data_IF_123093228521
#
_entry.id   IF_123093228521
#
_cell.length_a   1.000
_cell.length_b   1.000
_cell.length_c   1.000
_cell.angle_alpha   90.00
_cell.angle_beta   90.00
_cell.angle_gamma   90.00
#
_symmetry.space_group_name_H-M   'P 1'
#
loop_
_entity.id
_entity.type
_entity.pdbx_description
1 polymer ?
#
# COMPACT_ATOMS: atom_id res chain seq x y z
N UNK A 1 15.67 19.81 -7.75
CA UNK A 1 13.80 20.59 -7.93
C UNK A 1 13.83 21.63 -6.38
N UNK A 2 14.63 21.64 -5.83
CA UNK A 2 14.42 21.97 -4.21
C UNK A 2 15.50 23.68 -4.79
N UNK A 3 16.00 23.97 -5.45
CA UNK A 3 16.49 24.94 -6.18
C UNK A 3 15.51 25.73 -6.66
N UNK A 4 14.78 25.14 -7.72
CA UNK A 4 13.37 26.12 -8.61
C UNK A 4 12.68 26.41 -7.25
N UNK A 5 11.98 25.77 -6.46
CA UNK A 5 11.20 26.54 -5.33
C UNK A 5 11.65 27.48 -4.65
N UNK A 6 13.21 27.28 -3.96
CA UNK A 6 13.66 28.64 -3.18
C UNK A 6 13.51 29.95 -4.04
N UNK A 7 14.15 29.48 -5.56
CA UNK A 7 14.20 30.62 -6.09
C UNK A 7 12.91 31.12 -6.33
N UNK A 8 12.11 30.56 -6.75
CA UNK A 8 11.00 31.04 -6.72
C UNK A 8 9.79 31.96 -5.56
N UNK A 9 10.25 30.90 -4.25
CA UNK A 9 10.09 32.03 -3.13
C UNK A 9 10.92 33.24 -2.55
N UNK A 10 12.08 33.58 -3.85
CA UNK A 10 13.06 34.10 -3.19
C UNK A 10 12.03 35.85 -4.45
N UNK A 11 11.41 35.52 -5.15
CA UNK A 11 11.39 36.44 -6.32
C UNK A 11 9.93 37.50 -5.56
N UNK A 12 9.03 36.25 -5.08
CA UNK A 12 7.83 37.38 -4.40
C UNK A 12 7.93 37.14 -2.93
N UNK A 13 8.11 38.41 -2.16
CA UNK A 13 8.95 38.74 -0.82
C UNK A 13 6.99 38.81 -0.47
N UNK A 14 6.01 37.89 -0.86
CA UNK A 14 4.88 37.92 -0.39
C UNK A 14 4.53 36.27 -0.02
N UNK A 15 4.70 35.59 1.19
CA UNK A 15 3.95 34.55 1.36
C UNK A 15 2.82 34.15 0.92
N UNK A 16 1.97 33.53 0.56
CA UNK A 16 0.82 33.64 -0.43
C UNK A 16 -0.01 32.81 0.67
N UNK A 17 -1.21 32.31 1.04
CA UNK A 17 -1.79 31.67 1.71
C UNK A 17 -1.95 30.20 1.62
N UNK A 18 -1.16 30.05 0.28
CA UNK A 18 -0.82 28.37 -0.92
C UNK A 18 0.29 27.93 -0.37
N UNK A 19 1.05 29.36 0.49
CA UNK A 19 2.72 29.19 0.56
C UNK A 19 2.57 27.94 2.40
N UNK A 20 2.04 29.17 3.19
CA UNK A 20 1.60 28.75 4.01
C UNK A 20 1.18 27.49 4.73
N UNK A 21 0.07 27.19 3.69
CA UNK A 21 -1.01 26.08 3.98
C UNK A 21 0.60 24.82 3.56
N UNK A 22 1.12 24.94 2.36
CA UNK A 22 2.25 24.06 1.61
C UNK A 22 3.59 24.05 3.31
N UNK A 23 3.73 24.98 4.02
CA UNK A 23 4.49 25.09 4.92
C UNK A 23 4.22 23.83 6.38
N UNK A 24 2.68 23.97 6.59
CA UNK A 24 2.21 23.44 7.31
C UNK A 24 2.26 22.44 7.21
N UNK A 25 1.33 21.89 5.94
CA UNK A 25 1.31 20.29 5.35
C UNK A 25 3.11 19.89 5.58
N UNK A 26 3.81 20.02 5.26
CA UNK A 26 5.43 20.03 5.62
C UNK A 26 5.80 19.50 7.15
N UNK A 27 5.37 20.37 7.97
CA UNK A 27 5.50 20.41 9.22
C UNK A 27 4.51 19.05 9.96
N UNK A 28 3.33 18.92 9.37
CA UNK A 28 2.98 17.53 9.66
C UNK A 28 3.05 16.72 9.33
N UNK A 29 4.09 16.34 7.97
CA UNK A 29 4.77 14.80 7.68
C UNK A 29 5.94 14.95 8.27
N UNK A 30 6.34 15.79 9.08
CA UNK A 30 7.92 15.72 9.75
C UNK A 30 7.44 15.34 11.47
N UNK A 31 6.37 16.02 11.87
CA UNK A 31 5.88 15.31 12.75
C UNK A 31 5.50 13.88 13.07
N UNK A 32 4.93 13.66 11.79
CA UNK A 32 4.28 11.87 11.67
C UNK A 32 4.97 10.80 11.30
N UNK A 33 5.93 11.79 10.71
CA UNK A 33 7.76 10.77 11.05
C UNK A 33 7.95 10.59 11.82
N UNK A 34 8.36 11.69 12.34
CA UNK A 34 9.10 11.46 13.95
C UNK A 34 8.16 10.52 14.87
N UNK A 35 6.97 10.89 14.93
CA UNK A 35 6.02 9.65 15.67
C UNK A 35 6.26 8.11 15.26
N UNK A 36 6.31 8.40 14.08
CA UNK A 36 6.72 6.74 13.57
C UNK A 36 8.03 6.28 14.33
N UNK A 37 9.03 7.01 13.96
CA UNK A 37 10.06 6.75 14.03
C UNK A 37 10.45 6.22 15.64
N UNK A 38 9.95 7.14 16.40
CA UNK A 38 9.77 6.96 17.52
C UNK A 38 9.17 5.83 18.50
N UNK A 39 8.14 5.62 17.81
CA UNK A 39 7.22 4.04 17.99
C UNK A 39 8.05 2.85 17.85
N UNK A 40 8.58 3.18 16.62
CA UNK A 40 9.43 1.90 16.22
C UNK A 40 10.44 1.74 16.89
N UNK A 41 11.78 3.05 17.31
CA UNK A 41 12.02 2.35 18.29
C UNK A 41 12.39 2.38 19.71
N UNK A 42 11.26 3.26 20.48
CA UNK A 42 11.22 2.74 21.93
C UNK A 42 9.41 2.40 22.07
N UNK A 43 8.67 2.01 21.62
CA UNK A 43 7.19 1.79 21.75
C UNK A 43 6.84 0.25 21.80
N UNK A 44 7.92 -0.79 21.14
CA UNK A 44 7.72 -1.66 19.90
C UNK A 44 7.16 -2.72 21.57
N UNK A 45 8.09 -2.54 22.53
CA UNK A 45 8.24 -4.06 23.70
C UNK A 45 6.51 -3.62 24.19
N UNK A 46 6.38 -2.49 23.97
CA UNK A 46 4.48 -2.39 25.20
C UNK A 46 3.90 -2.44 24.31
N UNK A 47 3.57 -2.99 22.71
CA UNK A 47 3.02 -3.39 21.89
C UNK A 47 2.39 -5.18 21.45
N UNK A 48 3.16 -5.40 22.39
CA UNK A 48 3.07 -6.74 21.92
C UNK A 48 1.52 -7.83 21.60
N UNK A 49 1.13 -7.71 20.83
CA UNK A 49 0.14 -8.88 20.45
C UNK A 49 0.50 -10.05 19.84
N UNK A 50 -0.55 -10.81 20.02
CA UNK A 50 -0.27 -12.07 19.56
C UNK A 50 0.77 -12.49 18.08
N UNK A 51 -0.41 -11.35 17.11
CA UNK A 51 0.68 -12.06 15.46
C UNK A 51 2.49 -11.31 15.85
N UNK A 52 2.49 -10.15 16.52
CA UNK A 52 3.60 -9.03 16.58
C UNK A 52 4.76 -10.52 17.30
N UNK A 53 4.07 -11.30 18.30
CA UNK A 53 5.10 -12.11 18.92
C UNK A 53 5.61 -12.68 18.52
N UNK A 54 4.86 -13.50 17.93
CA UNK A 54 5.02 -14.69 16.76
C UNK A 54 6.31 -14.07 15.45
N UNK A 55 5.77 -12.94 14.64
CA UNK A 55 7.03 -12.81 14.21
C UNK A 55 8.41 -12.05 14.60
N UNK A 56 8.27 -11.75 16.08
CA UNK A 56 9.11 -11.42 17.18
C UNK A 56 9.97 -12.80 16.71
N UNK A 57 9.79 -14.15 17.36
CA UNK A 57 9.86 -15.34 17.53
C UNK A 57 10.84 -15.90 16.41
N UNK A 58 10.07 -15.92 15.12
CA UNK A 58 10.06 -16.04 14.40
C UNK A 58 11.56 -15.45 13.89
N UNK A 59 11.72 -14.09 14.11
CA UNK A 59 12.83 -13.15 13.73
C UNK A 59 14.27 -13.86 13.96
N UNK A 60 13.82 -14.66 15.43
CA UNK A 60 15.18 -14.75 16.70
C UNK A 60 15.30 -15.85 15.61
N UNK A 61 14.58 -17.21 15.56
CA UNK A 61 15.17 -18.25 14.99
C UNK A 61 15.31 -18.07 14.00
N UNK A 62 15.02 -17.28 13.08
CA UNK A 62 15.77 -16.70 11.42
C UNK A 62 17.23 -16.65 11.87
N UNK A 63 17.63 -15.93 12.50
CA UNK A 63 18.94 -15.43 13.23
C UNK A 63 19.83 -17.04 13.78
N UNK A 64 19.08 -17.62 14.90
CA UNK A 64 19.93 -18.82 15.44
C UNK A 64 19.90 -19.88 14.48
N UNK A 65 19.03 -20.54 13.67
CA UNK A 65 19.10 -21.20 12.45
C UNK A 65 19.80 -21.14 11.74
N UNK A 66 19.91 -19.46 11.53
CA UNK A 66 20.51 -19.31 9.79
C UNK A 66 20.04 -19.53 8.68
N UNK A 67 18.88 -19.64 8.48
CA UNK A 67 17.42 -20.26 7.76
C UNK A 67 16.39 -19.46 7.86
N UNK A 68 15.70 -18.60 6.55
CA UNK A 68 14.80 -17.73 6.52
C UNK A 68 13.57 -18.32 6.51
N UNK A 69 13.51 -19.72 6.40
CA UNK A 69 12.28 -20.53 6.98
C UNK A 69 13.40 -21.88 7.73
N UNK A 70 13.12 -21.36 8.96
CA UNK A 70 13.55 -22.61 10.21
C UNK A 70 12.41 -23.50 10.38
N UNK A 71 13.01 -24.41 10.41
CA UNK A 71 12.23 -26.19 10.63
C UNK A 71 11.82 -26.28 11.63
N UNK A 72 12.59 -25.30 12.91
CA UNK A 72 12.22 -25.51 14.30
C UNK A 72 10.73 -24.79 14.44
N UNK A 73 10.43 -23.71 13.42
CA UNK A 73 9.42 -22.60 14.09
C UNK A 73 8.46 -23.07 13.47
N UNK A 74 6.87 -23.48 13.94
CA UNK A 74 5.90 -23.80 13.07
C UNK A 74 5.15 -22.55 12.47
N UNK A 75 4.90 -23.00 11.32
CA UNK A 75 4.40 -21.61 9.93
C UNK A 75 2.93 -21.80 10.47
N UNK A 76 2.44 -20.86 10.68
CA UNK A 76 0.70 -20.95 10.65
C UNK A 76 -0.32 -20.77 9.29
N UNK A 77 0.46 -19.71 8.83
CA UNK A 77 -0.59 -18.96 7.16
C UNK A 77 0.39 -18.44 6.34
N UNK A 78 1.54 -18.33 6.58
CA UNK A 78 2.36 -17.43 6.02
C UNK A 78 4.03 -17.70 6.34
N UNK A 79 5.00 -17.64 5.01
CA UNK A 79 6.59 -17.66 6.02
C UNK A 79 6.63 -16.77 6.48
N UNK A 80 6.34 -15.35 6.59
CA UNK A 80 6.50 -14.36 6.87
C UNK A 80 7.99 -13.55 6.15
N UNK A 81 8.17 -14.06 4.84
CA UNK A 81 9.43 -13.42 4.31
C UNK A 81 8.76 -12.76 3.49
N UNK A 82 7.55 -12.20 3.68
CA UNK A 82 6.97 -10.38 2.71
C UNK A 82 6.60 -9.47 3.99
N UNK A 83 7.04 -9.76 5.19
CA UNK A 83 7.01 -9.08 6.42
C UNK A 83 8.52 -8.49 6.87
N UNK A 84 9.06 -7.40 7.43
CA UNK A 84 10.14 -7.22 8.04
C UNK A 84 10.79 -8.16 8.87
N UNK A 85 10.18 -9.11 9.32
CA UNK A 85 11.03 -10.77 9.91
C UNK A 85 12.04 -10.73 9.22
N UNK A 86 12.41 -11.14 8.22
CA UNK A 86 13.85 -11.54 7.92
C UNK A 86 15.04 -10.05 8.14
N UNK A 87 14.31 -9.24 7.70
CA UNK A 87 15.37 -8.01 7.99
C UNK A 87 15.54 -7.57 9.12
N UNK A 88 14.40 -7.67 10.00
CA UNK A 88 14.66 -7.85 11.77
C UNK A 88 15.45 -9.01 12.09
N UNK A 89 15.55 -10.15 11.49
CA UNK A 89 16.61 -11.04 12.51
C UNK A 89 18.27 -10.66 11.99
N UNK A 90 18.43 -9.85 10.61
CA UNK A 90 19.67 -9.74 10.48
C UNK A 90 19.92 -8.33 11.91
N UNK A 91 19.08 -7.18 12.22
CA UNK A 91 19.45 -6.38 13.21
C UNK A 91 19.63 -6.82 14.39
N UNK A 92 18.63 -7.86 14.75
CA UNK A 92 18.37 -8.76 16.17
C UNK A 92 20.15 -9.13 15.97
N UNK A 93 20.43 -9.95 15.12
CA UNK A 93 21.80 -10.36 15.10
C UNK A 93 22.70 -9.25 15.44
N UNK A 94 23.06 -8.06 14.87
CA UNK A 94 23.29 -6.81 15.33
C UNK A 94 23.83 -6.19 16.89
N UNK A 95 22.40 -6.20 16.76
CA UNK A 95 21.96 -5.48 18.54
C UNK A 95 21.77 -6.41 19.42
N UNK A 96 21.20 -7.17 19.23
CA UNK A 96 20.77 -8.61 20.41
C UNK A 96 19.89 -8.00 20.57
N UNK A 97 19.23 -7.09 20.71
CA UNK A 97 17.40 -6.38 21.19
C UNK A 97 16.45 -6.92 19.57
N UNK A 98 15.63 -7.45 19.94
CA UNK A 98 14.60 -8.00 18.60
C UNK A 98 13.08 -6.76 18.24
N UNK A 99 13.34 -6.15 19.51
CA UNK A 99 12.55 -4.88 19.33
C UNK A 99 13.33 -3.79 18.49
N UNK A 100 14.26 -3.38 19.06
CA UNK A 100 15.08 -2.78 18.20
C UNK A 100 15.50 -3.51 16.60
N UNK A 101 15.57 -4.55 16.44
CA UNK A 101 16.06 -4.74 15.28
C UNK A 101 14.71 -4.94 14.21
N UNK A 102 13.24 -5.57 14.62
CA UNK A 102 12.46 -4.79 13.92
C UNK A 102 11.90 -3.38 14.01
N UNK A 103 12.05 -2.51 14.94
CA UNK A 103 12.11 -1.05 14.92
C UNK A 103 13.00 -0.57 13.68
N UNK A 104 14.22 -1.18 13.44
CA UNK A 104 14.53 -0.64 12.42
C UNK A 104 14.74 -1.32 10.65
N UNK A 105 14.01 -2.30 10.91
CA UNK A 105 13.79 -2.76 9.90
C UNK A 105 12.27 -2.20 9.19
N UNK A 106 11.30 -2.35 10.01
CA UNK A 106 10.29 -0.97 9.81
C UNK A 106 10.50 0.02 9.52
N UNK A 107 11.77 0.88 9.77
CA UNK A 107 11.73 2.22 9.20
C UNK A 107 12.51 2.28 7.95
N UNK A 108 13.41 1.27 7.88
CA UNK A 108 13.80 0.81 6.36
C UNK A 108 12.90 0.71 5.52
N UNK A 109 11.73 -0.10 5.48
CA UNK A 109 10.57 -0.87 5.23
C UNK A 109 9.81 1.15 4.30
N UNK A 110 9.45 1.49 5.46
CA UNK A 110 9.07 2.85 5.06
C UNK A 110 9.59 3.89 4.55
N UNK A 111 10.72 3.81 4.49
CA UNK A 111 11.69 4.74 3.57
C UNK A 111 11.54 4.18 2.34
N UNK A 112 11.64 3.05 1.76
CA UNK A 112 11.37 2.25 0.81
C UNK A 112 9.85 2.95 0.55
N UNK A 113 9.05 2.42 1.08
CA UNK A 113 7.51 2.64 0.72
C UNK A 113 7.39 4.17 0.74
N UNK A 114 8.26 5.06 1.12
CA UNK A 114 7.59 6.61 0.77
C UNK A 114 8.30 7.24 -0.32
N UNK A 115 9.87 6.75 -1.01
CA UNK A 115 10.54 6.65 -1.98
C UNK A 115 9.71 6.16 -3.52
N UNK A 116 9.11 5.03 -3.28
CA UNK A 116 8.49 4.25 -4.18
C UNK A 116 7.09 5.40 -4.69
N UNK A 117 6.65 5.29 -3.55
CA UNK A 117 5.35 6.60 -3.85
C UNK A 117 5.00 7.95 -4.07
N UNK A 118 6.32 8.32 -3.36
CA UNK A 118 6.76 9.08 -4.19
C UNK A 118 7.00 9.14 -5.53
N UNK A 119 7.62 8.40 -6.71
CA UNK A 119 8.06 8.30 -7.48
C UNK A 119 6.79 7.99 -8.42
N UNK A 120 5.72 7.14 -7.97
CA UNK A 120 4.41 6.86 -8.25
C UNK A 120 3.50 8.52 -8.42
N UNK A 121 3.66 8.88 -7.53
CA UNK A 121 3.02 10.23 -7.19
C UNK A 121 3.28 11.24 -8.60
N UNK A 122 5.17 11.27 -8.67
CA UNK A 122 5.68 11.96 -9.96
C UNK A 122 5.18 11.56 -11.35
N UNK A 123 4.82 10.31 -11.49
CA UNK A 123 4.42 9.75 -13.15
C UNK A 123 2.64 9.87 -13.27
N UNK A 124 1.99 10.72 -12.74
CA UNK A 124 0.96 11.38 -12.31
C UNK A 124 0.86 12.97 -12.44
N UNK A 125 2.09 13.18 -12.74
CA UNK A 125 2.32 15.02 -12.67
C UNK A 125 1.78 15.86 -11.87
N UNK A 126 1.33 15.44 -10.45
CA UNK A 126 0.96 15.95 -9.06
C UNK A 126 1.86 16.67 -8.90
N UNK A 127 1.14 18.04 -8.47
CA UNK A 127 2.23 18.77 -8.13
C UNK A 127 3.04 19.03 -6.40
N UNK A 128 3.62 19.78 -6.26
CA UNK A 128 4.25 19.26 -4.71
C UNK A 128 3.28 19.39 -3.48
N UNK A 129 2.45 20.27 -3.71
CA UNK A 129 0.95 20.92 -3.14
C UNK A 129 0.47 19.07 -2.97
N UNK A 130 -0.12 18.65 -3.82
CA UNK A 130 -0.95 17.45 -4.03
C UNK A 130 0.27 16.03 -3.61
N UNK A 131 0.96 16.44 -3.86
CA UNK A 131 2.27 15.38 -3.25
C UNK A 131 2.25 15.15 -1.53
N UNK A 132 2.97 16.22 -1.04
CA UNK A 132 2.77 16.41 0.33
C UNK A 132 1.19 15.68 0.90
N UNK A 133 0.04 16.51 0.11
CA UNK A 133 -0.94 16.00 0.68
C UNK A 133 -0.69 14.25 0.96
N UNK A 134 -0.53 13.64 -0.22
CA UNK A 134 -0.52 12.63 -0.32
C UNK A 134 0.28 11.69 0.61
N UNK A 135 1.42 12.60 1.05
CA UNK A 135 2.40 11.65 2.42
C UNK A 135 1.44 11.95 3.15
N UNK A 136 1.17 12.95 3.88
CA UNK A 136 0.45 13.50 5.32
C UNK A 136 -0.99 11.93 5.30
N UNK A 137 -1.11 11.49 3.86
CA UNK A 137 -2.66 10.19 4.68
C UNK A 137 -1.36 9.06 4.47
N UNK A 138 -0.79 8.82 3.65
CA UNK A 138 0.34 7.84 3.68
C UNK A 138 1.09 8.02 4.86
N UNK A 139 1.79 8.53 5.62
CA UNK A 139 2.68 8.49 7.02
C UNK A 139 1.56 8.35 7.88
N UNK A 140 0.27 8.96 8.16
CA UNK A 140 -1.09 9.16 9.11
C UNK A 140 -0.88 7.72 10.44
N UNK A 141 -0.34 8.29 11.14
CA UNK A 141 -0.14 7.12 12.39
C UNK A 141 -1.45 6.92 13.22
N UNK A 142 -2.78 6.51 12.04
CA UNK A 142 -4.32 6.87 12.79
C UNK A 142 -4.22 6.21 13.64
N UNK A 143 -4.00 6.33 15.28
CA UNK A 143 -4.37 5.41 16.18
C UNK A 143 -6.19 5.96 16.66
N UNK A 144 -7.12 5.71 16.81
CA UNK A 144 -8.24 5.88 17.60
C UNK A 144 -7.80 5.58 18.91
N UNK A 145 -8.04 6.73 20.03
CA UNK A 145 -8.18 6.31 21.56
C UNK A 145 -8.43 4.70 21.89
N UNK A 146 -9.74 4.40 21.09
CA UNK A 146 -10.65 3.44 21.31
C UNK A 146 -9.71 2.05 20.52
N UNK A 147 -8.94 2.45 19.71
CA UNK A 147 -7.99 0.80 19.10
C UNK A 147 -6.67 0.82 19.78
N UNK A 148 -5.79 1.48 20.42
CA UNK A 148 -4.82 1.87 21.09
C UNK A 148 -4.80 0.54 22.26
N UNK A 149 -6.05 -0.12 22.46
CA UNK A 149 -5.90 -1.06 23.48
C UNK A 149 -6.30 -2.25 22.83
N UNK A 150 -7.02 -2.90 21.73
CA UNK A 150 -7.40 -3.84 21.74
C UNK A 150 -7.40 -4.15 20.48
N UNK A 151 -6.80 -3.65 19.38
CA UNK A 151 -6.82 -3.80 17.84
C UNK A 151 -5.66 -3.80 17.28
N UNK A 152 -4.94 -5.07 17.20
CA UNK A 152 -3.44 -5.12 16.42
C UNK A 152 -4.02 -4.94 14.41
N UNK A 153 -4.91 -4.19 13.84
CA UNK A 153 -5.52 -4.38 12.78
C UNK A 153 -4.79 -3.06 12.44
N UNK A 154 -4.75 -2.03 13.38
CA UNK A 154 -4.78 -0.67 12.82
C UNK A 154 -3.25 -0.43 11.30
N UNK A 155 -3.71 0.20 10.56
CA UNK A 155 -2.88 0.79 9.41
C UNK A 155 -1.45 1.18 9.88
N UNK A 156 -0.88 1.92 11.13
CA UNK A 156 0.19 1.67 11.51
C UNK A 156 1.01 0.60 11.83
N UNK A 157 0.11 0.12 13.20
CA UNK A 157 0.46 -1.41 12.99
C UNK A 157 0.94 -2.46 12.54
N UNK A 158 0.20 -2.43 11.13
CA UNK A 158 0.08 -3.59 10.04
C UNK A 158 1.35 -3.20 8.87
N UNK A 159 1.31 -1.93 8.97
CA UNK A 159 1.96 -1.44 7.68
C UNK A 159 3.45 -0.59 8.18
N UNK A 160 3.10 0.70 9.15
CA UNK A 160 4.13 1.57 9.75
C UNK A 160 5.08 1.22 11.06
N UNK A 161 4.39 0.46 11.67
CA UNK A 161 5.36 -0.38 12.53
C UNK A 161 4.82 -1.28 13.49
N UNK A 162 5.28 -1.84 14.41
CA UNK A 162 4.91 -2.97 15.44
C UNK A 162 5.51 -4.30 14.53
N UNK A 163 4.14 -4.53 14.16
CA UNK A 163 4.34 -5.24 13.16
C UNK A 163 4.80 -5.78 11.46
N UNK A 164 4.19 -4.70 11.10
CA UNK A 164 4.71 -4.55 9.84
C UNK A 164 4.19 -5.29 8.57
N UNK A 165 3.35 -6.21 8.96
CA UNK A 165 3.22 -7.38 8.62
C UNK A 165 2.77 -6.92 7.07
N UNK A 166 2.49 -5.70 6.49
CA UNK A 166 2.01 -5.65 5.19
C UNK A 166 2.80 -5.23 4.39
N UNK A 167 3.96 -4.38 5.06
CA UNK A 167 5.06 -3.29 4.72
C UNK A 167 5.65 -4.07 3.42
N UNK A 168 6.05 -5.07 2.95
CA UNK A 168 6.42 -5.60 1.89
C UNK A 168 5.47 -5.74 0.96
N UNK A 169 4.09 -6.24 1.32
CA UNK A 169 3.06 -6.29 0.22
C UNK A 169 2.71 -5.11 -0.53
N UNK A 170 2.54 -3.71 0.57
CA UNK A 170 2.24 -2.66 -0.10
C UNK A 170 3.64 -2.52 -1.14
N UNK A 171 4.76 -2.40 -0.30
CA UNK A 171 5.98 -2.22 -1.55
C UNK A 171 5.81 -2.98 -2.48
N UNK A 172 5.57 -4.30 -2.81
CA UNK A 172 5.02 -4.92 -3.94
C UNK A 172 3.90 -4.51 -5.10
N UNK A 173 3.16 -3.85 -3.80
CA UNK A 173 1.74 -3.28 -5.09
C UNK A 173 2.36 -1.73 -5.47
N UNK A 174 2.76 -1.31 -4.93
CA UNK A 174 3.17 0.22 -5.55
C UNK A 174 4.19 0.46 -6.25
N UNK A 175 4.99 -1.09 -6.43
CA UNK A 175 6.17 -1.36 -7.54
C UNK A 175 5.15 -1.60 -8.67
N UNK A 176 3.96 -2.68 -8.15
CA UNK A 176 3.64 -3.77 -9.70
C UNK A 176 3.07 -2.11 -10.37
N UNK A 177 2.16 -0.98 -9.86
CA UNK A 177 1.25 -0.15 -10.21
C UNK A 177 2.44 0.86 -11.14
N UNK A 178 3.32 1.19 -9.95
CA UNK A 178 4.07 1.69 -10.65
C UNK A 178 4.74 2.04 -12.05
N UNK A 179 5.11 0.07 -12.29
CA UNK A 179 5.53 -0.20 -13.66
C UNK A 179 4.03 -0.20 -14.73
N UNK A 180 3.32 -0.58 -14.55
CA UNK A 180 2.10 -0.88 -15.22
C UNK A 180 1.81 0.81 -15.36
N UNK A 181 2.02 1.87 -14.55
CA UNK A 181 1.97 3.73 -15.01
C UNK A 181 2.48 3.94 -15.98
N UNK A 182 4.31 3.46 -15.73
CA UNK A 182 5.61 3.31 -16.76
C UNK A 182 5.30 2.99 -18.22
N UNK A 183 4.74 2.12 -18.47
CA UNK A 183 4.33 1.18 -19.28
C UNK A 183 3.22 1.45 -20.17
N UNK A 184 1.89 2.30 -19.67
CA UNK A 184 1.09 2.92 -20.21
C UNK A 184 1.33 4.25 -20.59
N UNK A 185 2.35 5.17 -20.17
CA UNK A 185 3.04 6.23 -20.35
C UNK A 185 3.62 6.07 -21.86
N UNK A 186 4.24 5.00 -21.40
CA UNK A 186 5.31 4.36 -22.83
C UNK A 186 4.24 4.41 -24.37
N UNK A 187 3.01 3.27 -23.65
CA UNK A 187 2.65 2.98 -25.13
C UNK A 187 1.87 4.07 -25.97
N UNK A 188 1.72 5.19 -24.46
CA UNK A 188 0.79 6.38 -25.06
C UNK A 188 1.31 7.12 -25.76
N UNK A 189 3.37 7.29 -25.73
CA UNK A 189 4.32 7.92 -26.33
C UNK A 189 4.38 7.15 -27.87
N UNK A 190 4.60 5.86 -28.01
CA UNK A 190 4.30 5.06 -29.06
C UNK A 190 3.70 5.80 -30.13
N UNK A 191 2.83 5.32 -29.34
CA UNK A 191 1.70 5.60 -30.37
C UNK A 191 1.38 7.55 -30.94
N UNK A 192 1.65 8.57 -30.57
CA UNK A 192 2.06 9.55 -30.75
C UNK A 192 3.33 9.61 -31.65
N UNK A 193 4.40 9.33 -31.13
CA UNK A 193 5.37 9.59 -32.10
C UNK A 193 5.71 8.70 -33.42
N UNK A 194 4.65 7.84 -34.00
CA UNK A 194 5.00 7.51 -35.27
C UNK A 194 6.19 6.72 -35.59
N UNK A 195 6.39 5.56 -34.00
CA UNK A 195 7.73 4.48 -34.40
C UNK A 195 8.79 4.80 -34.28
N UNK A 196 8.98 5.95 -34.71
CA UNK A 196 11.05 5.64 -34.75
C UNK A 196 11.89 6.20 -33.93
N UNK A 197 11.64 6.73 -32.55
CA UNK A 197 12.65 7.55 -31.87
C UNK A 197 12.23 7.49 -30.10
N UNK A 198 11.98 6.06 -29.78
CA UNK A 198 11.37 5.86 -28.66
C UNK A 198 12.78 5.45 -27.43
N UNK A 199 14.05 5.29 -27.87
CA UNK A 199 15.66 5.23 -27.24
C UNK A 199 15.85 6.66 -26.44
N UNK A 200 15.17 6.42 -25.07
CA UNK A 200 15.91 6.85 -23.91
C UNK A 200 15.46 6.76 -22.51
N UNK A 201 16.39 6.01 -21.38
CA UNK A 201 16.45 5.57 -20.59
C UNK A 201 15.16 4.19 -19.93
N UNK A 202 15.47 3.15 -20.64
CA UNK A 202 15.16 1.89 -20.93
C UNK A 202 15.35 1.09 -19.25
N UNK A 203 16.49 1.62 -18.75
CA UNK A 203 17.05 0.77 -17.47
C UNK A 203 16.46 1.51 -16.42
N UNK A 204 15.94 2.25 -16.55
CA UNK A 204 15.34 2.78 -14.71
C UNK A 204 13.85 1.66 -15.05
N UNK A 205 13.56 1.92 -16.00
CA UNK A 205 12.13 0.75 -16.59
C UNK A 205 12.18 -0.27 -16.23
N UNK A 206 13.86 -1.00 -17.03
CA UNK A 206 13.69 -2.35 -16.66
C UNK A 206 14.15 -2.92 -15.11
N UNK A 207 14.92 -1.99 -14.45
CA UNK A 207 14.98 -2.09 -13.12
C UNK A 207 13.48 -2.50 -12.22
N UNK A 208 13.25 -1.45 -12.22
CA UNK A 208 11.74 -1.41 -11.53
C UNK A 208 11.04 -2.22 -12.15
N UNK A 209 10.55 -3.02 -13.48
CA UNK A 209 10.08 -4.52 -14.08
C UNK A 209 11.21 -5.99 -12.82
N UNK A 210 12.33 -5.47 -12.95
CA UNK A 210 12.99 -6.33 -12.26
C UNK A 210 12.71 -7.00 -10.45
N UNK A 211 12.40 -5.64 -9.92
CA UNK A 211 12.19 -5.60 -8.79
C UNK A 211 10.95 -5.65 -8.36
N UNK A 212 9.75 -5.47 -8.97
CA UNK A 212 8.67 -5.69 -8.95
C UNK A 212 8.19 -7.54 -9.71
N UNK A 213 8.49 -7.85 -10.29
CA UNK A 213 8.62 -9.12 -10.84
C UNK A 213 9.22 -9.96 -8.98
N UNK A 214 10.67 -9.43 -8.71
CA UNK A 214 11.45 -10.29 -7.57
C UNK A 214 10.14 -10.36 -6.06
N UNK A 215 9.93 -9.22 -6.20
CA UNK A 215 8.85 -8.73 -5.12
C UNK A 215 7.67 -9.47 -5.00
N UNK A 216 7.12 -9.36 -5.90
CA UNK A 216 5.61 -10.27 -6.43
C UNK A 216 5.99 -12.04 -6.41
N UNK A 217 6.72 -12.42 -6.33
CA UNK A 217 7.55 -13.95 -6.33
C UNK A 217 7.45 -13.83 -4.95
N UNK A 218 8.28 -13.31 -4.42
CA UNK A 218 8.50 -13.25 -2.95
C UNK A 218 7.45 -13.57 -2.06
N UNK A 219 6.36 -11.99 -2.59
CA UNK A 219 5.07 -12.31 -1.82
C UNK A 219 4.05 -13.12 -1.71
N UNK A 220 3.95 -14.04 -3.37
CA UNK A 220 3.26 -14.89 -3.74
C UNK A 220 3.65 -16.48 -2.93
N UNK A 221 5.17 -16.61 -2.83
CA UNK A 221 5.67 -17.22 -2.07
C UNK A 221 5.30 -17.42 -0.72
N UNK A 222 5.30 -16.23 0.01
CA UNK A 222 5.25 -16.29 1.41
C UNK A 222 3.42 -16.31 1.63
N UNK A 223 2.82 -15.16 1.30
CA UNK A 223 1.76 -14.77 1.72
C UNK A 223 0.18 -15.34 0.26
N UNK A 224 0.67 -15.92 -0.64
CA UNK A 224 0.05 -16.60 -1.49
C UNK A 224 -0.42 -15.76 -2.77
N UNK A 225 -1.89 -15.56 -2.86
CA UNK A 225 -2.56 -14.72 -3.87
C UNK A 225 -3.01 -13.41 -3.29
N UNK A 226 -2.57 -12.83 -2.55
CA UNK A 226 -3.11 -11.66 -1.60
C UNK A 226 -2.67 -10.46 -2.76
N UNK A 227 -1.58 -10.51 -3.44
CA UNK A 227 -1.14 -9.23 -4.33
C UNK A 227 -1.70 -9.39 -5.41
N UNK A 228 -2.19 -10.61 -5.90
CA UNK A 228 -3.22 -10.85 -7.19
C UNK A 228 -4.39 -10.31 -7.13
N UNK A 229 -5.07 -10.69 -5.86
CA UNK A 229 -6.24 -10.36 -5.56
C UNK A 229 -6.62 -7.91 -5.22
N UNK A 230 -5.25 -7.89 -4.79
CA UNK A 230 -5.18 -6.55 -4.29
C UNK A 230 -5.00 -5.87 -5.31
N UNK A 231 -3.98 -5.90 -6.13
CA UNK A 231 -3.59 -5.34 -7.63
C UNK A 231 -3.57 -5.18 -8.59
N UNK A 232 -3.50 -6.86 -8.43
CA UNK A 232 -3.21 -7.37 -10.34
C UNK A 232 -4.53 -7.88 -10.87
N UNK A 233 -5.72 -7.68 -10.57
CA UNK A 233 -7.37 -8.41 -10.51
C UNK A 233 -7.93 -6.88 -10.66
N UNK A 234 -7.82 -5.77 -10.28
CA UNK A 234 -8.01 -4.40 -10.37
C UNK A 234 -7.50 -3.91 -11.33
N UNK A 235 -5.98 -4.56 -11.82
CA UNK A 235 -5.39 -3.89 -13.03
C UNK A 235 -5.90 -4.43 -14.35
N UNK A 236 -6.03 -5.73 -14.39
CA UNK A 236 -6.95 -6.64 -15.24
C UNK A 236 -8.40 -5.87 -15.82
N UNK A 237 -9.03 -5.79 -14.88
CA UNK A 237 -10.43 -5.00 -14.97
C UNK A 237 -10.16 -3.22 -15.48
N UNK A 238 -9.26 -2.48 -15.50
CA UNK A 238 -8.57 -1.54 -16.10
C UNK A 238 -8.63 -1.54 -17.50
N UNK A 239 -7.86 -2.96 -17.69
CA UNK A 239 -7.65 -2.79 -19.13
C UNK A 239 -8.95 -3.44 -19.59
N UNK A 240 -10.15 -4.78 -19.17
CA UNK A 240 -10.97 -4.73 -19.84
C UNK A 240 -12.03 -3.22 -19.87
N UNK A 241 -12.09 -2.60 -19.13
CA UNK A 241 -12.59 -0.91 -18.96
C UNK A 241 -11.85 -0.39 -19.89
N UNK A 242 -10.81 -0.99 -20.25
CA UNK A 242 -10.05 0.27 -21.00
C UNK A 242 -10.43 -0.59 -22.86
N UNK A 243 -10.65 -1.49 -22.58
CA UNK A 243 -11.11 -2.31 -24.05
C UNK A 243 -12.22 -1.62 -24.58
N UNK A 244 -13.57 -1.72 -23.87
CA UNK A 244 -15.08 -1.77 -23.74
C UNK A 244 -14.60 0.03 -23.90
N UNK A 245 -13.90 1.05 -23.28
CA UNK A 245 -13.90 2.03 -23.90
C UNK A 245 -13.67 3.09 -25.48
N UNK A 246 -12.56 2.00 -25.50
CA UNK A 246 -12.00 2.28 -26.83
C UNK A 246 -12.20 1.64 -27.88
N UNK A 247 -13.35 0.70 -27.86
CA UNK A 247 -14.10 -0.29 -28.54
C UNK A 247 -12.75 -1.19 -29.47
N UNK A 248 -11.64 -1.55 -28.88
CA UNK A 248 -10.76 -2.03 -29.22
C UNK A 248 -9.97 -3.13 -28.84
N UNK A 249 -9.89 -4.47 -29.23
CA UNK A 249 -9.05 -5.22 -29.11
C UNK A 249 -7.55 -4.74 -29.03
N UNK A 250 -6.69 -4.05 -29.36
CA UNK A 250 -5.31 -3.77 -30.10
C UNK A 250 -4.96 -3.42 -28.31
N UNK A 251 -5.68 -3.34 -27.00
CA UNK A 251 -5.24 -3.00 -26.04
C UNK A 251 -4.72 -4.39 -25.34
N UNK A 252 -5.11 -5.49 -25.93
CA UNK A 252 -3.95 -6.94 -25.45
C UNK A 252 -2.85 -7.09 -25.91
N UNK A 253 -2.50 -5.77 -26.75
CA UNK A 253 -1.18 -5.41 -27.07
C UNK A 253 -0.50 -4.83 -26.21
N UNK A 254 -0.64 -3.94 -25.99
CA UNK A 254 -0.32 -2.96 -24.33
C UNK A 254 0.80 -3.68 -23.74
N UNK A 255 1.81 -3.01 -23.44
CA UNK A 255 2.78 -3.86 -22.96
C UNK A 255 2.18 -4.02 -21.15
N UNK A 256 1.62 -2.80 -20.57
CA UNK A 256 0.85 -2.80 -19.34
C UNK A 256 0.16 -4.10 -19.06
N UNK A 257 -1.07 -4.57 -19.85
CA UNK A 257 -1.74 -5.83 -20.22
C UNK A 257 -0.86 -6.80 -20.27
N UNK A 258 0.16 -7.09 -21.21
CA UNK A 258 1.17 -8.06 -20.83
C UNK A 258 2.01 -8.79 -19.61
N UNK A 259 2.57 -7.34 -19.12
CA UNK A 259 3.04 -7.46 -18.04
C UNK A 259 2.14 -7.72 -16.54
N UNK A 260 1.12 -7.64 -16.65
CA UNK A 260 -0.31 -7.34 -15.45
C UNK A 260 -0.50 -9.17 -15.62
N UNK A 261 -0.88 -9.38 -16.64
CA UNK A 261 -1.07 -10.83 -17.08
C UNK A 261 0.22 -11.71 -16.93
N UNK A 262 1.47 -11.57 -17.36
CA UNK A 262 2.43 -12.20 -16.59
C UNK A 262 2.79 -12.28 -15.54
N UNK A 263 2.22 -11.27 -14.28
CA UNK A 263 2.44 -11.00 -12.98
C UNK A 263 1.56 -12.11 -12.53
N UNK A 264 0.15 -12.24 -13.13
CA UNK A 264 -0.35 -13.10 -12.29
C UNK A 264 -0.33 -14.30 -12.08
N UNK A 265 -0.13 -14.79 -13.96
CA UNK A 265 0.60 -16.23 -14.03
C UNK A 265 1.46 -16.82 -13.32
N UNK A 266 2.72 -15.83 -13.46
CA UNK A 266 3.71 -16.01 -12.14
C UNK A 266 3.46 -16.28 -10.69
N UNK A 267 2.15 -15.05 -10.36
CA UNK A 267 1.92 -15.15 -8.79
C UNK A 267 1.22 -16.73 -8.59
N UNK A 268 0.18 -17.05 -9.57
CA UNK A 268 -0.25 -17.81 -9.35
C UNK A 268 0.73 -19.66 -9.06
N UNK A 269 1.74 -19.68 -10.30
CA UNK A 269 2.74 -20.69 -10.03
C UNK A 269 3.29 -20.15 -9.02
N UNK A 270 4.07 -19.44 -8.47
CA UNK A 270 5.00 -19.28 -7.13
C UNK A 270 4.07 -19.93 -6.10
N UNK A 271 2.61 -19.32 -5.74
CA UNK A 271 1.68 -20.06 -5.04
C UNK A 271 1.52 -21.26 -4.93
N UNK A 272 1.43 -22.19 -6.16
CA UNK A 272 1.19 -23.43 -6.21
C UNK A 272 2.46 -24.29 -5.98
N UNK A 273 4.19 -24.13 -6.32
CA UNK A 273 4.93 -24.19 -5.82
C UNK A 273 5.47 -24.30 -4.21
N UNK A 274 5.17 -22.51 -4.01
CA UNK A 274 4.86 -22.75 -2.40
C UNK A 274 4.22 -23.79 -1.48
N UNK A 275 3.07 -24.38 -2.05
CA UNK A 275 2.21 -25.29 -1.52
C UNK A 275 2.67 -26.61 -1.29
N UNK A 276 3.36 -26.57 -2.87
CA UNK A 276 4.18 -27.85 -2.48
C UNK A 276 5.49 -28.43 -1.63
N UNK A 277 6.40 -27.21 -0.97
CA UNK A 277 7.59 -27.14 -0.67
C UNK A 277 7.39 -26.67 1.16
N UNK A 278 6.00 -26.55 1.51
CA UNK A 278 6.30 -25.76 2.62
C UNK A 278 4.52 -26.15 3.24
N UNK A 279 4.71 -26.98 4.66
CA UNK A 279 3.70 -27.16 5.20
C UNK A 279 3.21 -26.42 5.97
N UNK A 280 2.06 -25.88 6.25
CA UNK A 280 1.14 -24.82 6.92
C UNK A 280 0.62 -25.78 7.92
N UNK A 281 0.48 -25.11 9.46
CA UNK A 281 -0.03 -25.78 9.86
C UNK A 281 -1.74 -25.55 10.44
N UNK A 282 -1.94 -24.26 9.95
CA UNK A 282 -3.65 -23.74 9.62
C UNK A 282 -3.84 -24.39 8.64
N UNK A 283 -4.86 -25.06 8.24
CA UNK A 283 -5.15 -24.93 6.93
C UNK A 283 -6.54 -24.12 6.61
N UNK A 284 -6.11 -23.32 5.43
CA UNK A 284 -6.78 -21.78 5.49
C UNK A 284 -8.12 -22.42 5.37
N UNK A 285 -9.61 -21.75 5.80
CA UNK A 285 -10.72 -21.88 5.73
C UNK A 285 -10.93 -21.91 4.19
N UNK A 286 -11.59 -23.03 4.01
CA UNK A 286 -12.23 -23.41 2.48
C UNK A 286 -13.11 -22.19 2.49
N UNK A 287 -12.80 -21.31 1.19
CA UNK A 287 -14.09 -20.83 0.86
C UNK A 287 -14.93 -21.02 0.49
N UNK A 288 -16.21 -20.76 1.15
CA UNK A 288 -17.70 -21.16 0.93
C UNK A 288 -18.27 -20.07 0.48
N UNK A 289 -18.95 -20.89 -0.38
CA UNK A 289 -19.70 -19.30 -1.30
C UNK A 289 -20.83 -19.39 -0.16
N UNK A 290 -21.55 -18.19 0.74
CA UNK A 290 -22.24 -18.03 1.31
C UNK A 290 -23.59 -18.08 0.70
N UNK A 291 -24.19 -18.26 1.58
CA UNK A 291 -25.91 -19.04 1.52
C UNK A 291 -26.50 -17.37 0.79
N UNK A 292 -27.63 -17.41 -0.17
CA UNK A 292 -28.09 -16.09 -1.01
C UNK A 292 -28.88 -14.76 0.39
N UNK A 293 -28.98 -15.35 1.49
CA UNK A 293 -29.63 -14.41 2.57
C UNK A 293 -28.47 -14.01 3.04
N UNK A 294 -27.34 -14.88 3.43
CA UNK A 294 -25.91 -13.91 3.93
C UNK A 294 -25.28 -13.08 3.01
N UNK A 295 -25.81 -13.36 1.60
CA UNK A 295 -25.10 -12.71 0.30
C UNK A 295 -25.47 -11.34 0.98
N UNK A 296 -26.80 -11.58 1.24
CA UNK A 296 -27.00 -9.30 1.48
C UNK A 296 -26.69 -8.80 2.42
N UNK A 297 -26.69 -9.80 3.97
CA UNK A 297 -26.40 -8.92 5.03
C UNK A 297 -24.75 -8.80 4.62
N UNK A 298 -23.91 -9.63 3.99
CA UNK A 298 -22.60 -9.56 3.74
C UNK A 298 -22.01 -7.88 2.74
N UNK A 299 -22.94 -7.93 2.07
CA UNK A 299 -23.11 -6.48 1.06
C UNK A 299 -23.17 -5.38 2.07
N UNK A 300 -24.49 -5.75 2.51
CA UNK A 300 -24.60 -4.31 4.07
C UNK A 300 -23.26 -4.84 4.82
N UNK A 301 -22.82 -5.17 5.64
CA UNK A 301 -21.17 -4.96 6.15
C UNK A 301 -19.99 -4.45 5.33
N UNK A 302 -20.29 -4.91 4.37
CA UNK A 302 -18.85 -4.44 3.33
C UNK A 302 -18.95 -3.41 2.97
N UNK A 303 -20.59 -2.51 2.68
CA UNK A 303 -20.63 -0.98 2.82
C UNK A 303 -20.41 -0.21 3.75
N UNK A 304 -20.80 -0.99 4.89
CA UNK A 304 -20.24 -0.44 6.25
C UNK A 304 -19.20 -0.13 6.65
N UNK A 305 -18.39 -1.58 6.52
CA UNK A 305 -16.94 -1.59 6.52
C UNK A 305 -16.23 -0.15 5.85
N UNK A 306 -16.63 -0.59 4.31
CA UNK A 306 -15.76 0.45 3.59
C UNK A 306 -16.26 2.33 3.76
N UNK A 307 -17.33 2.37 4.47
CA UNK A 307 -17.64 3.58 4.94
C UNK A 307 -16.93 3.93 6.07
N UNK A 308 -16.95 3.29 7.13
CA UNK A 308 -15.99 3.00 8.45
C UNK A 308 -14.41 2.86 8.02
N UNK A 309 -13.71 2.57 6.78
CA UNK A 309 -12.51 2.86 6.38
C UNK A 309 -12.42 4.53 6.05
N UNK A 310 -13.54 4.82 4.88
CA UNK A 310 -13.20 6.06 4.22
C UNK A 310 -13.38 7.16 5.25
N UNK A 311 -14.41 6.91 6.34
CA UNK A 311 -14.77 8.27 7.36
C UNK A 311 -13.57 8.02 8.23
N UNK A 312 -12.93 7.23 8.71
CA UNK A 312 -11.99 7.44 9.59
C UNK A 312 -12.50 6.81 10.84
N UNK A 313 -14.07 7.11 11.12
CA UNK A 313 -14.64 7.08 12.46
C UNK A 313 -15.20 5.54 12.59
N UNK A 314 -15.21 4.92 13.71
CA UNK A 314 -16.11 3.71 14.14
C UNK A 314 -17.60 3.95 13.69
N UNK A 315 -18.08 3.43 12.90
CA UNK A 315 -19.78 3.69 12.99
C UNK A 315 -20.46 2.59 14.09
N UNK A 316 -20.70 2.78 15.05
CA UNK A 316 -21.14 1.90 16.27
C UNK A 316 -22.64 1.86 15.92
N UNK A 317 -23.41 0.71 15.49
CA UNK A 317 -24.73 0.98 15.70
C UNK A 317 -25.60 1.77 16.79
N UNK A 318 -25.35 1.52 17.61
CA UNK A 318 -25.77 2.35 19.04
C UNK A 318 -25.25 3.95 19.31
N UNK A 319 -24.71 4.58 18.06
CA UNK A 319 -24.20 5.95 18.28
C UNK A 319 -25.71 6.80 17.78
N UNK A 320 -26.16 7.79 18.69
CA UNK A 320 -27.33 8.37 18.04
C UNK A 320 -27.17 9.36 17.15
N UNK A 321 -28.36 9.44 15.72
CA UNK A 321 -27.63 9.82 14.92
C UNK A 321 -27.57 11.71 15.46
N UNK A 322 -27.95 12.10 16.27
CA UNK A 322 -28.27 13.18 16.71
C UNK A 322 -26.93 13.44 17.79
N UNK A 323 -25.91 12.81 18.11
CA UNK A 323 -25.13 12.74 18.75
C UNK A 323 -23.74 13.84 18.08
N UNK A 324 -22.74 14.35 18.77
CA UNK A 324 -22.17 14.72 18.09
C UNK A 324 -21.23 14.03 16.99
N UNK A 325 -20.95 12.87 17.38
CA UNK A 325 -20.36 11.49 16.98
C UNK A 325 -21.10 11.50 15.35
N UNK A 326 -22.41 11.22 15.88
CA UNK A 326 -23.59 10.49 14.38
C UNK A 326 -23.53 11.77 13.51
N UNK A 327 -23.37 13.09 14.29
CA UNK A 327 -23.83 14.40 13.33
C UNK A 327 -22.27 14.32 12.44
N UNK A 328 -20.85 14.24 13.25
CA UNK A 328 -19.50 14.14 12.09
C UNK A 328 -19.69 13.24 11.19
N UNK A 329 -20.23 12.01 11.42
CA UNK A 329 -20.47 10.44 10.63
C UNK A 329 -21.44 11.15 9.44
N UNK A 330 -22.47 11.55 9.96
CA UNK A 330 -23.06 11.69 8.62
C UNK A 330 -22.30 13.12 7.46
N UNK A 331 -21.92 14.08 8.67
CA UNK A 331 -21.14 15.48 7.41
C UNK A 331 -19.70 14.61 6.58
N UNK A 332 -18.90 13.40 7.41
CA UNK A 332 -18.29 12.94 6.49
C UNK A 332 -18.86 11.86 5.45
N UNK A 333 -19.59 11.06 5.87
CA UNK A 333 -20.51 10.58 4.66
C UNK A 333 -21.03 11.38 3.31
N UNK A 334 -21.74 12.63 3.67
CA UNK A 334 -21.99 13.63 2.52
C UNK A 334 -20.82 14.33 1.81
N UNK A 335 -19.78 14.11 3.01
CA UNK A 335 -18.51 14.53 2.14
C UNK A 335 -18.10 14.32 1.30
N UNK A 336 -17.98 12.47 1.40
CA UNK A 336 -17.80 11.58 0.20
C UNK A 336 -18.26 11.39 -0.97
N UNK A 337 -19.70 11.26 -0.26
CA UNK A 337 -20.69 11.30 -1.57
C UNK A 337 -20.62 12.72 -2.31
N UNK A 338 -20.35 13.64 -1.71
CA UNK A 338 -20.13 15.07 -2.63
C UNK A 338 -19.14 15.02 -3.81
N UNK A 339 -17.60 14.66 -2.95
CA UNK A 339 -16.61 14.44 -3.60
C UNK A 339 -16.76 13.35 -5.17
N UNK A 340 -17.40 12.40 -4.86
CA UNK A 340 -17.89 11.25 -5.49
C UNK A 340 -18.56 11.48 -6.86
N UNK A 341 -19.49 12.74 -6.44
CA UNK A 341 -20.32 13.32 -7.68
C UNK A 341 -19.66 14.17 -8.46
N UNK A 342 -19.21 14.92 -7.67
CA UNK A 342 -17.57 15.73 -8.20
C UNK A 342 -17.03 15.28 -9.34
N UNK A 343 -16.46 14.55 -9.46
CA UNK A 343 -15.24 13.37 -9.78
C UNK A 343 -16.10 12.84 -11.09
N UNK A 344 -17.57 12.21 -10.92
CA UNK A 344 -18.26 11.77 -11.96
C UNK A 344 -18.47 13.39 -12.76
N UNK A 345 -18.92 14.20 -12.61
CA UNK A 345 -19.21 15.33 -12.92
C UNK A 345 -18.30 16.06 -14.02
N UNK A 346 -17.29 15.88 -13.58
CA UNK A 346 -15.47 16.39 -14.01
C UNK A 346 -15.30 16.02 -15.19
N UNK A 347 -15.09 14.64 -15.62
CA UNK A 347 -14.93 14.30 -17.04
C UNK A 347 -15.77 14.91 -18.46
N UNK A 348 -17.14 15.35 -17.74
CA UNK A 348 -17.95 15.64 -18.82
C UNK A 348 -17.78 17.18 -19.32
N UNK A 349 -16.93 18.04 -17.91
CA UNK A 349 -16.94 19.54 -18.85
C UNK A 349 -15.25 19.68 -19.29
N UNK A 350 -14.48 18.56 -18.98
CA UNK A 350 -13.45 18.64 -19.68
C UNK A 350 -13.29 17.90 -21.34
N UNK A 351 -14.02 17.76 -22.08
CA UNK A 351 -14.72 16.80 -23.25
C UNK A 351 -15.18 17.81 -23.62
N UNK A 352 -15.98 19.46 -23.47
CA UNK A 352 -16.37 20.39 -24.42
C UNK A 352 -15.69 21.67 -24.31
N UNK A 353 -14.10 21.63 -24.22
CA UNK A 353 -13.09 22.01 -24.66
C UNK A 353 -12.34 22.20 -25.04
#
# INVERSE_FOLDING_TARGET
MSYNLINQFKKDNKITPKGILFIFMLFIIVVQSAIIIYSNLFELEHHLGFDASSAYLQAVEIWRCKSLVPSTFALTTTLGLDSPTPLAALFYGITGNIFLGFGIANIILDVVIAVIFYNLLKEFKLSAFEIALGFIFLLCPFMTPDHFIDNNLSYFAMVLGEQGSYSVKIITMLLLLWVVVQLEHRNNKALQAGSENVSHNNIKLYISIVFATLFSMLTAISSGIYVAITILVPCVFYYVFKIIYKNSLKVLKDYGFIFTMAQLVLTFACKAISGHIFVFQSKESSMVLTGIYEFWHNIGSLIMGYLQLLCGISIETTTSLFSFRGIIQILSIGFILFLSLIHISEPTRQAEI
#
